data_IF_320180439369
#
_entry.id   IF_320180439369
#
_cell.length_a   1.000
_cell.length_b   1.000
_cell.length_c   1.000
_cell.angle_alpha   90.00
_cell.angle_beta   90.00
_cell.angle_gamma   90.00
#
_symmetry.space_group_name_H-M   'P 1'
#
loop_
_entity.id
_entity.type
_entity.pdbx_description
1 polymer ?
#
# COMPACT_ATOMS: atom_id res chain seq x y z
N UNK A 1 -30.33 10.33 -29.50
CA UNK A 1 -29.08 9.83 -29.87
C UNK A 1 -28.35 10.34 -28.85
N UNK A 2 -28.22 9.78 -27.67
CA UNK A 2 -27.12 10.58 -26.75
C UNK A 2 -26.21 10.21 -26.99
N UNK A 3 -24.93 10.86 -27.24
CA UNK A 3 -23.72 10.56 -27.38
C UNK A 3 -23.37 10.17 -25.75
N UNK A 4 -23.18 9.17 -25.37
CA UNK A 4 -22.18 9.28 -24.20
C UNK A 4 -20.60 9.20 -24.37
N UNK A 5 -20.02 9.80 -23.96
CA UNK A 5 -18.86 9.79 -24.40
C UNK A 5 -18.29 8.60 -23.25
N UNK A 6 -17.18 7.89 -24.02
CA UNK A 6 -17.07 6.63 -23.23
C UNK A 6 -16.06 7.51 -22.21
N UNK A 7 -16.33 6.87 -20.88
CA UNK A 7 -15.49 7.68 -19.18
C UNK A 7 -13.92 7.50 -19.61
N UNK A 8 -13.65 8.81 -19.56
CA UNK A 8 -12.01 9.23 -19.75
C UNK A 8 -11.00 7.95 -18.52
N UNK A 9 -10.66 7.36 -19.41
CA UNK A 9 -9.89 6.74 -18.40
C UNK A 9 -9.25 7.38 -17.72
N UNK A 10 -9.61 6.95 -15.89
CA UNK A 10 -8.76 7.79 -14.65
C UNK A 10 -7.45 7.51 -14.85
N UNK A 11 -6.28 8.06 -15.20
CA UNK A 11 -4.74 7.89 -15.38
C UNK A 11 -4.57 7.75 -13.73
N UNK A 12 -3.73 6.69 -13.13
CA UNK A 12 -3.17 6.76 -11.92
C UNK A 12 -2.16 6.80 -11.94
N UNK A 13 -1.24 7.64 -10.97
CA UNK A 13 -0.13 7.90 -10.88
C UNK A 13 0.25 7.78 -9.66
N UNK A 14 1.78 6.70 -9.19
CA UNK A 14 2.14 6.46 -8.54
C UNK A 14 3.21 5.79 -8.22
N UNK A 15 4.31 5.47 -7.34
CA UNK A 15 5.63 5.04 -7.08
C UNK A 15 5.61 3.72 -5.98
N UNK A 16 5.94 2.41 -6.55
CA UNK A 16 6.43 1.40 -5.74
C UNK A 16 7.69 1.57 -5.02
N UNK A 17 7.92 1.36 -3.87
CA UNK A 17 8.85 1.88 -3.14
C UNK A 17 9.42 0.52 -2.74
N UNK A 18 10.60 0.27 -3.04
CA UNK A 18 11.43 -1.59 -2.97
C UNK A 18 13.20 -1.04 -2.48
N UNK A 19 13.14 -2.26 -1.56
CA UNK A 19 14.67 -2.17 -1.14
C UNK A 19 15.01 -3.00 0.03
N UNK A 20 15.79 -3.21 0.60
CA UNK A 20 16.43 -4.17 1.65
C UNK A 20 15.64 -3.42 3.57
N UNK A 21 15.65 -4.08 4.45
CA UNK A 21 15.43 -3.53 5.38
C UNK A 21 16.49 -2.68 5.94
N UNK A 22 15.82 -1.71 6.18
CA UNK A 22 16.50 -0.78 6.90
C UNK A 22 17.16 0.36 5.59
N UNK A 23 16.45 0.21 4.60
CA UNK A 23 17.15 1.49 3.52
C UNK A 23 16.58 2.66 3.63
N UNK A 24 15.53 2.61 4.13
CA UNK A 24 14.72 3.93 4.59
C UNK A 24 13.72 4.26 3.67
N UNK A 25 12.67 3.28 3.01
CA UNK A 25 11.75 2.98 2.32
C UNK A 25 10.94 4.15 3.22
N UNK A 26 10.05 3.80 4.05
CA UNK A 26 8.79 4.23 5.02
C UNK A 26 9.52 5.96 5.24
N UNK A 27 10.84 6.31 5.24
CA UNK A 27 11.07 7.44 5.57
C UNK A 27 10.86 7.96 4.19
N UNK A 28 11.30 7.75 3.14
CA UNK A 28 11.05 7.95 1.92
C UNK A 28 9.74 8.36 1.69
N UNK A 29 8.72 7.35 1.43
CA UNK A 29 7.42 7.39 1.57
C UNK A 29 6.91 9.06 1.72
N UNK A 30 6.86 9.13 3.17
CA UNK A 30 7.00 10.30 4.22
C UNK A 30 7.42 11.42 3.75
N UNK A 31 8.96 11.49 3.02
CA UNK A 31 9.44 12.76 2.89
C UNK A 31 8.12 13.68 1.91
N UNK A 32 8.44 12.11 0.74
CA UNK A 32 7.65 12.21 -0.58
C UNK A 32 6.21 12.52 -1.22
N UNK A 33 5.78 12.02 0.73
CA UNK A 33 3.85 12.73 0.30
C UNK A 33 3.84 13.93 1.00
N UNK A 34 4.76 14.22 1.69
CA UNK A 34 5.26 15.74 2.49
C UNK A 34 5.80 16.64 1.16
N UNK A 35 6.47 16.05 0.40
CA UNK A 35 7.07 17.46 -0.80
C UNK A 35 6.14 17.20 -1.72
N UNK A 36 5.29 16.15 -2.38
CA UNK A 36 4.49 16.38 -3.15
C UNK A 36 3.15 17.13 -2.75
N UNK A 37 2.76 16.69 -1.49
CA UNK A 37 1.36 17.54 -0.80
C UNK A 37 1.56 19.34 -1.29
N UNK A 38 2.90 19.60 -0.62
CA UNK A 38 3.59 20.94 -0.74
C UNK A 38 3.42 21.84 -2.27
N UNK A 39 3.78 20.99 -3.25
CA UNK A 39 3.38 20.76 -4.80
C UNK A 39 1.56 20.97 -4.98
N UNK A 40 1.02 20.98 -3.99
CA UNK A 40 -0.24 20.64 -4.36
C UNK A 40 -0.77 19.16 -4.95
N UNK A 41 -0.29 18.56 -5.12
CA UNK A 41 -0.94 17.33 -5.35
C UNK A 41 -1.63 16.49 -4.07
N UNK A 42 -2.53 15.61 -4.65
CA UNK A 42 -3.46 15.03 -3.36
C UNK A 42 -2.65 14.01 -3.14
N UNK A 43 -1.56 12.92 -2.36
CA UNK A 43 -1.05 12.22 -1.95
C UNK A 43 -1.52 11.12 -0.83
N UNK A 44 -1.60 10.01 -1.27
CA UNK A 44 -1.97 8.78 -0.25
C UNK A 44 -1.00 7.75 -0.16
N UNK A 45 -0.35 7.30 1.09
CA UNK A 45 0.57 5.93 1.15
C UNK A 45 -0.26 4.80 1.33
N UNK A 46 -0.15 3.86 0.57
CA UNK A 46 -0.62 2.70 1.03
C UNK A 46 0.82 1.78 1.59
N UNK A 47 0.44 1.27 2.64
CA UNK A 47 1.58 0.25 3.59
C UNK A 47 1.10 -0.90 3.31
N UNK A 48 2.28 -1.99 2.30
CA UNK A 48 1.70 -3.15 2.25
C UNK A 48 2.73 -4.44 3.03
N UNK A 49 3.38 -3.66 3.98
CA UNK A 49 4.48 -4.02 5.19
C UNK A 49 3.66 -4.77 6.32
N UNK A 50 3.34 -5.67 5.87
CA UNK A 50 2.72 -6.91 7.15
C UNK A 50 3.46 -6.58 8.65
N UNK A 51 4.70 -6.53 8.92
CA UNK A 51 5.32 -6.56 9.70
C UNK A 51 5.79 -5.09 10.37
N UNK A 52 5.37 -4.06 9.68
CA UNK A 52 5.75 -2.60 10.30
C UNK A 52 4.11 -2.01 11.15
N UNK A 53 4.77 -2.39 12.42
CA UNK A 53 4.34 -1.77 13.72
C UNK A 53 4.66 -0.51 13.63
N UNK A 54 3.14 0.32 13.70
CA UNK A 54 3.33 1.88 14.04
C UNK A 54 3.89 2.66 12.91
N UNK A 55 2.79 2.67 11.85
CA UNK A 55 3.52 4.68 10.91
C UNK A 55 3.46 5.52 11.21
N UNK A 56 4.54 6.18 11.18
CA UNK A 56 4.97 7.68 12.05
C UNK A 56 3.98 8.62 10.89
N UNK A 57 2.95 8.42 9.88
CA UNK A 57 1.94 9.12 9.73
C UNK A 57 0.68 8.59 9.06
N UNK A 58 -0.45 9.37 8.93
CA UNK A 58 -1.86 8.53 8.36
C UNK A 58 -1.49 7.74 7.02
N UNK A 59 -1.65 6.65 7.36
CA UNK A 59 -2.00 5.49 6.26
C UNK A 59 -3.39 5.58 5.82
N UNK A 60 -3.12 5.43 4.09
CA UNK A 60 -4.78 5.74 3.47
C UNK A 60 -5.42 4.36 3.33
N UNK A 61 -4.66 3.51 3.24
CA UNK A 61 -4.68 1.73 3.01
C UNK A 61 -3.72 1.18 3.79
N UNK A 62 -4.00 0.12 4.72
CA UNK A 62 -3.07 -0.60 5.32
C UNK A 62 -3.17 -2.25 5.53
N UNK A 63 -2.15 -2.69 4.90
CA UNK A 63 -2.53 -4.45 4.20
C UNK A 63 -2.92 -4.84 6.23
N UNK A 64 -2.41 -4.56 7.44
CA UNK A 64 -2.87 -4.69 8.41
C UNK A 64 -4.52 -5.21 8.64
N UNK A 65 -5.31 -3.88 7.92
CA UNK A 65 -6.81 -4.23 8.18
C UNK A 65 -6.74 -5.71 7.83
N UNK A 66 -5.97 -6.34 6.41
CA UNK A 66 -6.77 -7.31 5.70
C UNK A 66 -6.18 -8.89 6.69
N UNK A 67 -4.60 -8.49 6.94
CA UNK A 67 -3.73 -9.78 7.13
C UNK A 67 -2.40 -8.95 8.03
N UNK A 68 -2.37 -9.71 9.08
CA UNK A 68 -1.11 -9.27 10.15
C UNK A 68 -0.35 -10.01 9.87
N UNK A 69 1.15 -9.76 10.47
CA UNK A 69 2.21 -11.13 10.26
C UNK A 69 1.83 -12.17 11.53
N UNK A 70 1.77 -11.34 12.30
CA UNK A 70 1.72 -12.00 13.93
C UNK A 70 0.37 -13.28 13.79
N UNK A 71 -0.79 -12.76 13.41
CA UNK A 71 -1.94 -13.65 12.63
C UNK A 71 -1.45 -14.95 12.06
N UNK A 72 -0.67 -14.60 10.70
CA UNK A 72 -0.23 -15.63 10.10
C UNK A 72 0.95 -16.23 11.03
N UNK A 73 1.23 -16.11 11.38
CA UNK A 73 2.56 -17.34 12.56
C UNK A 73 2.18 -18.21 13.29
N UNK A 74 1.48 -16.96 14.13
CA UNK A 74 0.64 -17.84 15.16
C UNK A 74 -0.43 -19.29 14.62
N UNK A 75 -1.02 -18.67 13.73
CA UNK A 75 -1.94 -19.44 12.82
C UNK A 75 -1.76 -20.58 12.13
N UNK A 76 -0.57 -20.47 11.42
CA UNK A 76 0.01 -21.42 10.59
C UNK A 76 1.45 -21.91 11.26
N UNK A 77 2.07 -21.79 12.30
CA UNK A 77 2.97 -22.00 12.79
C UNK A 77 4.33 -21.68 11.90
N UNK A 78 4.15 -20.26 11.16
CA UNK A 78 5.06 -20.12 10.55
C UNK A 78 6.04 -19.24 11.12
N UNK A 79 7.27 -19.16 10.27
CA UNK A 79 8.42 -18.63 11.33
C UNK A 79 8.07 -16.96 10.34
N UNK A 80 8.61 -15.74 10.85
CA UNK A 80 8.81 -14.02 10.36
C UNK A 80 8.78 -14.17 9.19
N UNK A 81 9.70 -15.04 8.02
CA UNK A 81 9.91 -14.82 6.57
C UNK A 81 8.69 -15.50 5.66
N UNK A 82 8.39 -17.27 6.55
CA UNK A 82 7.14 -17.57 6.09
C UNK A 82 5.76 -17.35 5.98
N UNK A 83 5.48 -15.92 7.40
CA UNK A 83 4.65 -15.15 7.66
C UNK A 83 4.62 -14.24 6.59
N UNK A 84 6.01 -13.33 6.55
CA UNK A 84 5.56 -12.23 5.03
C UNK A 84 5.51 -13.10 3.67
N UNK A 85 5.75 -14.14 3.30
CA UNK A 85 5.11 -14.34 2.25
C UNK A 85 4.12 -14.79 2.03
N UNK A 86 3.12 -15.34 2.99
CA UNK A 86 1.92 -16.04 3.09
C UNK A 86 1.24 -14.63 3.26
N UNK A 87 1.59 -13.65 3.84
CA UNK A 87 1.04 -12.46 3.86
C UNK A 87 0.82 -11.73 2.37
N UNK A 88 1.24 -11.42 1.67
CA UNK A 88 1.53 -11.47 0.20
C UNK A 88 0.89 -11.91 -0.72
N UNK A 89 0.87 -14.13 -0.66
CA UNK A 89 0.27 -14.27 -1.53
C UNK A 89 -1.51 -14.31 -1.12
N UNK A 90 -1.53 -13.95 0.25
CA UNK A 90 -3.11 -13.74 0.48
C UNK A 90 -3.30 -12.20 0.18
N UNK A 91 -2.80 -11.08 0.13
CA UNK A 91 -2.72 -10.15 -0.34
C UNK A 91 -3.23 -10.44 -2.05
N UNK A 92 -2.38 -11.10 -2.72
CA UNK A 92 -2.76 -11.45 -4.04
C UNK A 92 -4.19 -12.32 -4.44
N UNK A 93 -4.47 -13.04 -3.38
CA UNK A 93 -5.20 -13.81 -3.33
C UNK A 93 -6.88 -12.94 -3.18
N UNK A 94 -6.41 -11.70 -2.36
CA UNK A 94 -7.81 -11.14 -2.31
C UNK A 94 -7.82 -9.62 -3.13
N UNK A 95 -6.88 -9.45 -4.06
CA UNK A 95 -5.98 -7.79 -4.79
C UNK A 95 -7.43 -6.92 -5.12
N UNK A 96 -8.66 -7.79 -5.01
CA UNK A 96 -10.04 -7.24 -5.24
C UNK A 96 -10.47 -6.21 -4.00
N UNK A 97 -10.06 -6.55 -2.61
CA UNK A 97 -9.81 -5.77 -1.40
C UNK A 97 -8.88 -4.49 -1.88
N UNK A 98 -7.80 -4.41 -1.89
CA UNK A 98 -6.64 -3.13 -2.33
C UNK A 98 -7.63 -2.89 -3.47
N UNK A 99 -8.06 -2.87 -4.52
CA UNK A 99 -8.34 -2.34 -5.79
C UNK A 99 -9.75 -1.41 -4.80
N UNK A 100 -10.39 -1.99 -4.24
CA UNK A 100 -12.06 -1.22 -3.71
C UNK A 100 -11.26 -0.32 -2.49
N UNK A 101 -10.44 -0.43 -1.61
CA UNK A 101 -9.83 0.76 -1.13
C UNK A 101 -8.69 1.51 -2.04
N UNK A 102 -8.21 1.57 -2.90
CA UNK A 102 -7.63 2.69 -3.83
C UNK A 102 -8.40 3.22 -4.76
N UNK A 103 -9.98 2.58 -4.68
CA UNK A 103 -11.29 3.56 -5.72
C UNK A 103 -11.39 4.64 -4.78
N UNK A 104 -11.93 4.23 -3.40
CA UNK A 104 -11.88 5.39 -2.79
C UNK A 104 -11.32 6.57 -2.76
N UNK A 105 -10.12 6.28 -3.16
CA UNK A 105 -8.90 7.49 -3.32
C UNK A 105 -8.56 7.74 -4.85
N UNK A 106 -9.73 7.82 -5.92
CA UNK A 106 -9.60 8.31 -6.88
C UNK A 106 -9.03 9.98 -7.11
N UNK A 107 -8.29 10.38 -8.32
CA UNK A 107 -7.06 11.04 -8.15
C UNK A 107 -5.89 11.59 -7.62
N UNK A 108 -5.80 10.99 -6.92
CA UNK A 108 -4.37 10.91 -5.77
C UNK A 108 -3.27 10.05 -6.50
N UNK A 109 -2.42 10.95 -5.77
CA UNK A 109 -0.66 10.36 -6.43
C UNK A 109 -0.86 8.87 -5.20
N UNK A 110 -0.22 7.93 -5.69
CA UNK A 110 0.18 6.43 -4.86
C UNK A 110 1.46 6.41 -4.43
N UNK A 111 1.74 6.38 -2.90
CA UNK A 111 3.21 5.46 -2.74
C UNK A 111 2.71 4.30 -2.16
N UNK A 112 3.14 3.27 -2.32
CA UNK A 112 3.04 2.21 -2.41
C UNK A 112 4.74 1.78 -1.22
N UNK A 113 4.15 1.45 0.15
CA UNK A 113 5.16 1.17 0.67
C UNK A 113 5.26 -0.25 1.27
N UNK A 114 6.44 -1.20 0.70
CA UNK A 114 6.31 -2.06 0.36
C UNK A 114 7.13 -2.94 0.92
N UNK A 115 6.78 -4.36 1.97
CA UNK A 115 7.58 -4.95 3.04
C UNK A 115 9.63 -4.74 2.26
N UNK A 116 10.06 -5.04 3.76
CA UNK A 116 11.64 -4.69 3.54
C UNK A 116 12.26 -6.37 2.88
N UNK A 117 11.71 -7.28 3.61
CA UNK A 117 12.44 -9.02 2.87
C UNK A 117 11.97 -8.74 2.01
#
# INVERSE_FOLDING_TARGET
MTSSNPPKPALHFGQVVIGPPGSGKTTYCRGMQEFLSRLGRKVVIVNLDPANEGLPYPCAVDISELVTLDDVMDGLKLGPNGGLIYSMEYLEANLDWLESKLKHHQGSYFLFDCPGQ
#
